data_IF_670268597385
#
_entry.id   IF_670268597385
#
_cell.length_a   1.000
_cell.length_b   1.000
_cell.length_c   1.000
_cell.angle_alpha   90.00
_cell.angle_beta   90.00
_cell.angle_gamma   90.00
#
_symmetry.space_group_name_H-M   'P 1'
#
loop_
_entity.id
_entity.type
_entity.pdbx_description
1 polymer ?
#
# COMPACT_ATOMS: atom_id res chain seq x y z
N UNK A 1 -57.78 32.43 4.66
CA UNK A 1 -57.55 33.37 4.50
C UNK A 1 -57.37 33.64 5.51
N UNK A 2 -56.34 33.91 6.63
CA UNK A 2 -54.88 33.62 6.16
C UNK A 2 -53.93 33.18 7.16
N UNK A 3 -52.83 32.35 7.05
CA UNK A 3 -51.70 32.66 7.67
C UNK A 3 -51.63 32.22 9.15
N UNK A 4 -51.39 31.12 9.82
CA UNK A 4 -50.94 30.78 10.97
C UNK A 4 -49.56 31.03 10.69
N UNK A 5 -48.75 31.78 11.47
CA UNK A 5 -47.53 32.06 11.79
C UNK A 5 -46.70 30.61 11.71
N UNK A 6 -46.17 30.30 10.76
CA UNK A 6 -44.88 28.52 11.08
C UNK A 6 -44.21 29.01 11.51
N UNK A 7 -44.06 28.84 13.01
CA UNK A 7 -42.88 28.70 13.90
C UNK A 7 -42.01 27.62 13.27
N UNK A 8 -41.52 28.03 12.29
CA UNK A 8 -40.39 26.77 12.01
C UNK A 8 -39.35 26.64 12.97
N UNK A 9 -39.76 25.04 13.34
CA UNK A 9 -39.01 24.48 14.71
C UNK A 9 -37.75 24.36 14.58
N UNK A 10 -36.92 25.57 15.43
CA UNK A 10 -35.59 25.66 15.11
C UNK A 10 -35.27 24.26 16.56
N UNK A 11 -34.84 23.33 16.35
CA UNK A 11 -34.01 21.99 16.82
C UNK A 11 -33.67 22.45 17.95
N UNK A 12 -34.32 22.11 19.39
CA UNK A 12 -33.26 22.40 20.52
C UNK A 12 -31.87 21.94 20.21
N UNK A 13 -30.67 22.83 21.22
CA UNK A 13 -29.78 22.34 21.75
C UNK A 13 -29.90 20.91 22.17
N UNK A 14 -30.49 20.28 22.95
CA UNK A 14 -31.08 18.93 23.42
C UNK A 14 -31.31 18.31 22.01
N UNK A 15 -31.54 18.49 20.83
CA UNK A 15 -32.21 17.61 19.70
C UNK A 15 -31.01 17.89 18.35
N UNK A 16 -30.34 18.65 18.79
CA UNK A 16 -29.02 18.67 18.25
C UNK A 16 -27.87 17.86 19.03
N UNK A 17 -27.82 16.74 18.86
CA UNK A 17 -26.85 16.04 19.87
C UNK A 17 -25.44 15.39 19.96
N UNK A 18 -24.88 17.20 19.87
CA UNK A 18 -23.16 16.78 20.77
C UNK A 18 -22.48 15.97 21.63
N UNK A 19 -21.75 16.07 22.06
CA UNK A 19 -20.82 15.15 22.70
C UNK A 19 -21.79 15.11 24.29
N UNK A 20 -21.85 15.76 24.64
CA UNK A 20 -22.72 16.03 26.07
C UNK A 20 -24.11 14.66 25.78
N UNK A 21 -25.00 14.81 24.87
CA UNK A 21 -25.89 13.61 24.46
C UNK A 21 -25.95 12.98 24.22
N UNK A 22 -24.59 12.58 23.63
CA UNK A 22 -24.45 11.01 23.52
C UNK A 22 -23.81 10.61 24.73
N UNK A 23 -22.82 11.03 25.64
CA UNK A 23 -22.48 10.47 26.75
C UNK A 23 -23.27 10.61 27.63
N UNK A 24 -24.60 11.19 27.42
CA UNK A 24 -25.71 10.49 28.53
C UNK A 24 -26.26 9.57 28.05
N UNK A 25 -26.72 9.43 26.83
CA UNK A 25 -27.32 8.43 26.33
C UNK A 25 -26.48 6.96 26.48
N UNK A 26 -25.25 7.08 26.09
CA UNK A 26 -24.06 5.92 26.70
C UNK A 26 -24.47 5.84 27.96
N UNK A 27 -24.13 6.15 28.94
CA UNK A 27 -24.26 5.95 30.17
C UNK A 27 -25.18 5.53 30.36
N UNK A 28 -26.31 5.67 30.10
CA UNK A 28 -27.83 5.00 30.47
C UNK A 28 -27.72 3.64 29.25
N UNK A 29 -27.29 3.13 28.23
CA UNK A 29 -27.37 2.37 27.50
C UNK A 29 -26.16 1.19 28.23
N UNK A 30 -25.23 1.60 28.79
CA UNK A 30 -24.47 1.15 29.23
C UNK A 30 -24.98 0.23 30.82
N UNK A 31 -25.69 1.37 31.82
CA UNK A 31 -26.04 1.08 32.72
C UNK A 31 -27.34 -0.42 32.58
N UNK A 32 -28.16 0.14 31.47
CA UNK A 32 -29.29 -1.17 30.90
C UNK A 32 -28.20 -2.48 30.52
N UNK A 33 -27.62 -2.56 30.04
CA UNK A 33 -26.56 -2.94 29.82
C UNK A 33 -25.76 -4.27 31.05
N UNK A 34 -25.54 -3.85 32.12
CA UNK A 34 -25.03 -4.33 33.35
C UNK A 34 -26.54 -5.00 34.20
N UNK A 35 -27.66 -4.53 33.93
CA UNK A 35 -28.51 -4.97 34.34
C UNK A 35 -29.21 -3.79 35.80
N UNK A 36 -28.66 -2.52 35.51
CA UNK A 36 -29.40 -2.00 36.48
C UNK A 36 -30.54 -1.19 36.68
N UNK A 37 -31.04 -1.28 35.46
CA UNK A 37 -32.46 -0.11 35.10
C UNK A 37 -32.09 1.04 34.81
N UNK A 38 -31.06 1.95 35.02
CA UNK A 38 -30.62 3.33 34.86
C UNK A 38 -29.40 3.17 34.38
N UNK A 39 -28.89 4.71 34.13
CA UNK A 39 -27.66 5.00 33.83
C UNK A 39 -26.19 4.61 35.09
N UNK A 40 -25.50 4.51 34.76
CA UNK A 40 -23.97 4.41 35.31
C UNK A 40 -24.16 5.99 36.07
N UNK A 41 -23.63 5.55 37.37
CA UNK A 41 -23.24 7.04 38.14
C UNK A 41 -22.26 7.68 37.34
N UNK A 42 -22.08 9.14 37.65
CA UNK A 42 -21.30 9.93 37.14
C UNK A 42 -20.24 9.91 37.31
N UNK A 43 -19.82 10.02 38.94
CA UNK A 43 -19.03 9.37 39.99
C UNK A 43 -18.11 8.23 39.31
N UNK A 44 -18.88 7.24 38.83
CA UNK A 44 -18.18 6.07 38.85
C UNK A 44 -17.42 5.92 37.35
N UNK A 45 -18.37 6.90 36.42
CA UNK A 45 -17.61 7.22 35.07
C UNK A 45 -16.46 7.42 35.27
N UNK A 46 -16.32 9.01 36.12
CA UNK A 46 -15.75 10.06 36.60
C UNK A 46 -14.36 9.46 37.14
N UNK A 47 -14.39 8.11 38.09
CA UNK A 47 -13.40 7.19 38.39
C UNK A 47 -12.66 6.36 37.71
N UNK A 48 -13.24 5.83 36.76
CA UNK A 48 -12.60 5.12 35.87
C UNK A 48 -12.09 5.93 35.03
N UNK A 49 -12.16 6.67 34.54
CA UNK A 49 -11.69 7.58 33.42
C UNK A 49 -10.55 8.71 34.46
N UNK A 50 -10.40 8.66 35.60
CA UNK A 50 -9.19 9.33 36.73
C UNK A 50 -9.39 10.40 36.83
N UNK A 51 -10.53 10.92 36.41
CA UNK A 51 -11.13 12.55 36.67
C UNK A 51 -11.71 12.44 37.84
N UNK A 52 -12.23 14.02 38.32
CA UNK A 52 -13.15 14.53 39.10
C UNK A 52 -14.64 14.31 38.42
N UNK A 53 -15.36 13.89 39.98
CA UNK A 53 -17.20 13.92 38.83
C UNK A 53 -17.01 15.39 38.70
N UNK A 54 -16.99 16.57 38.99
CA UNK A 54 -17.30 17.86 38.54
C UNK A 54 -16.57 17.85 37.09
N UNK A 55 -15.56 17.24 36.89
CA UNK A 55 -15.57 17.66 35.92
C UNK A 55 -15.90 16.78 34.61
N UNK A 56 -16.42 15.59 34.89
CA UNK A 56 -17.06 14.53 34.46
C UNK A 56 -18.65 15.23 33.86
N UNK A 57 -18.75 15.79 34.90
CA UNK A 57 -20.31 16.26 35.24
C UNK A 57 -20.69 18.17 34.35
N UNK A 58 -19.63 18.59 34.46
CA UNK A 58 -19.24 19.49 32.85
C UNK A 58 -18.87 19.43 32.01
N UNK A 59 -18.93 17.98 31.36
CA UNK A 59 -18.38 17.13 30.15
C UNK A 59 -20.29 17.26 29.72
N UNK A 60 -20.40 16.45 30.29
CA UNK A 60 -22.27 16.18 30.14
C UNK A 60 -23.06 16.96 30.35
N UNK A 61 -22.65 18.08 30.21
CA UNK A 61 -23.49 19.42 30.50
C UNK A 61 -22.67 20.50 29.09
N UNK A 62 -22.04 19.93 28.69
CA UNK A 62 -21.29 20.58 27.08
C UNK A 62 -20.51 21.84 27.61
N UNK A 63 -19.78 21.89 28.79
CA UNK A 63 -19.42 23.15 29.32
C UNK A 63 -17.84 22.89 29.13
N UNK A 64 -16.84 21.49 28.85
CA UNK A 64 -15.68 21.55 28.53
C UNK A 64 -15.78 20.94 27.31
N UNK A 65 -14.67 22.14 26.64
CA UNK A 65 -14.58 21.49 25.11
C UNK A 65 -13.59 20.71 24.24
N UNK A 66 -12.71 20.01 25.49
CA UNK A 66 -11.92 18.75 24.80
C UNK A 66 -11.61 17.84 25.47
N UNK A 67 -11.81 16.71 25.03
CA UNK A 67 -11.51 15.62 25.85
C UNK A 67 -9.92 14.77 25.60
N UNK A 68 -9.43 14.53 26.88
CA UNK A 68 -7.85 14.28 26.92
C UNK A 68 -7.93 12.60 26.20
N UNK A 69 -7.00 11.99 25.32
CA UNK A 69 -6.91 10.93 24.35
C UNK A 69 -7.12 9.77 25.60
N UNK A 70 -6.47 9.63 26.73
CA UNK A 70 -6.88 8.92 27.68
C UNK A 70 -7.95 8.43 28.27
N UNK A 71 -8.71 9.38 28.27
CA UNK A 71 -9.63 9.44 28.69
C UNK A 71 -10.86 8.73 27.74
N UNK A 72 -10.73 8.96 26.25
CA UNK A 72 -11.37 8.16 25.65
C UNK A 72 -11.53 6.52 26.22
N UNK A 73 -10.16 6.14 25.62
CA UNK A 73 -9.92 4.57 25.97
C UNK A 73 -10.43 4.18 27.23
N UNK A 74 -10.49 5.32 27.92
CA UNK A 74 -11.28 4.61 29.42
C UNK A 74 -13.23 5.05 29.37
N UNK A 75 -12.99 5.59 28.37
CA UNK A 75 -14.82 6.17 28.71
C UNK A 75 -15.02 4.58 27.28
N UNK A 76 -14.69 4.15 26.56
CA UNK A 76 -15.05 3.19 25.55
C UNK A 76 -15.17 2.36 26.59
N UNK A 77 -14.03 1.78 27.17
CA UNK A 77 -14.06 0.63 27.78
C UNK A 77 -15.22 0.49 28.82
N UNK A 78 -15.33 1.37 29.72
CA UNK A 78 -16.63 2.15 30.90
C UNK A 78 -17.57 1.63 30.60
N UNK A 79 -17.93 2.33 29.24
CA UNK A 79 -19.31 2.22 28.21
C UNK A 79 -19.85 1.37 27.86
N UNK A 80 -18.76 0.71 27.24
CA UNK A 80 -18.95 -0.81 26.05
C UNK A 80 -19.14 -0.03 25.26
N UNK A 81 -18.55 1.20 24.47
CA UNK A 81 -18.51 1.58 23.18
C UNK A 81 -18.01 0.63 21.93
N UNK A 82 -18.44 0.84 21.02
CA UNK A 82 -18.29 0.59 19.47
C UNK A 82 -17.06 1.05 19.13
N UNK A 83 -16.61 0.89 17.66
CA UNK A 83 -15.51 1.30 17.21
C UNK A 83 -16.67 3.23 16.71
N UNK A 84 -18.03 3.19 16.34
CA UNK A 84 -17.91 4.36 15.96
C UNK A 84 -18.43 5.58 16.88
N UNK A 85 -18.95 4.93 18.14
CA UNK A 85 -18.83 5.65 19.06
C UNK A 85 -17.53 6.33 20.13
N UNK A 86 -16.62 5.19 19.58
CA UNK A 86 -15.30 5.91 20.04
C UNK A 86 -14.64 6.87 19.10
N UNK A 87 -14.69 6.44 17.48
CA UNK A 87 -14.41 6.98 16.55
C UNK A 87 -15.32 8.44 16.59
N UNK A 88 -16.59 8.79 17.51
CA UNK A 88 -17.03 10.02 18.28
C UNK A 88 -16.45 10.67 19.04
N UNK A 89 -16.21 10.11 19.96
CA UNK A 89 -15.23 10.67 21.24
C UNK A 89 -13.83 11.32 20.97
N UNK A 90 -13.03 10.79 19.84
CA UNK A 90 -12.45 10.78 19.38
C UNK A 90 -12.06 12.69 18.67
N UNK A 91 -13.31 13.03 17.88
CA UNK A 91 -13.33 14.48 17.03
C UNK A 91 -13.63 15.57 18.57
N UNK A 92 -13.43 15.11 19.62
CA UNK A 92 -13.64 16.40 20.70
C UNK A 92 -12.67 16.08 21.36
N UNK A 93 -11.62 15.19 20.74
CA UNK A 93 -10.05 15.67 21.46
C UNK A 93 -8.86 16.71 20.70
N UNK A 94 -8.61 17.36 21.59
CA UNK A 94 -7.30 18.14 21.12
C UNK A 94 -6.52 17.56 19.87
N UNK A 95 -6.68 18.41 18.85
CA UNK A 95 -6.19 17.93 17.66
C UNK A 95 -6.67 16.18 16.85
N UNK A 96 -7.80 16.22 17.08
CA UNK A 96 -9.18 15.57 16.51
C UNK A 96 -8.93 15.33 15.12
N UNK A 97 -8.25 15.60 14.23
CA UNK A 97 -8.08 15.06 13.34
C UNK A 97 -7.73 13.17 12.98
N UNK A 98 -8.59 12.52 12.93
CA UNK A 98 -9.14 10.83 12.57
C UNK A 98 -7.96 9.93 12.85
N UNK A 99 -7.20 10.08 13.88
CA UNK A 99 -6.51 9.10 15.13
C UNK A 99 -7.32 8.03 15.64
N UNK A 100 -7.90 7.20 14.73
CA UNK A 100 -8.71 6.12 15.21
C UNK A 100 -7.96 5.02 15.24
N UNK A 101 -6.73 4.71 16.01
CA UNK A 101 -6.71 3.09 16.20
C UNK A 101 -7.75 2.24 16.57
N UNK A 102 -8.85 1.52 15.49
CA UNK A 102 -8.93 0.27 15.16
C UNK A 102 -8.48 -0.41 16.01
N UNK A 103 -8.54 -1.46 17.13
CA UNK A 103 -8.17 -2.28 17.61
C UNK A 103 -7.49 -3.21 16.49
N UNK A 104 -6.14 -4.31 16.35
CA UNK A 104 -6.88 -5.19 15.32
C UNK A 104 -7.62 -6.46 15.62
N UNK A 105 -8.64 -6.70 14.62
CA UNK A 105 -9.43 -7.75 14.84
C UNK A 105 -8.90 -8.53 13.89
N UNK A 106 -8.65 -9.85 14.44
CA UNK A 106 -8.00 -10.79 13.62
C UNK A 106 -8.50 -10.72 12.49
N UNK A 107 -7.94 -11.14 11.05
CA UNK A 107 -8.44 -10.85 9.70
C UNK A 107 -9.39 -11.21 9.40
N UNK A 108 -10.42 -9.56 8.56
CA UNK A 108 -11.44 -8.94 8.21
C UNK A 108 -11.71 -9.79 7.02
N UNK A 109 -12.53 -9.97 6.18
CA UNK A 109 -12.95 -10.05 5.03
C UNK A 109 -12.87 -8.15 3.93
N UNK A 110 -12.55 -7.37 5.17
CA UNK A 110 -12.59 -6.07 4.71
C UNK A 110 -11.20 -5.62 3.77
N UNK A 111 -9.45 -6.35 4.00
CA UNK A 111 -8.93 -6.52 3.01
C UNK A 111 -9.02 -6.54 1.02
N UNK A 112 -9.84 -7.84 1.68
CA UNK A 112 -10.86 -8.14 0.09
C UNK A 112 -11.53 -6.59 -0.29
N UNK A 113 -12.10 -6.39 0.37
CA UNK A 113 -12.80 -4.96 -0.57
C UNK A 113 -12.48 -3.97 -0.72
N UNK A 114 -11.09 -3.45 0.25
CA UNK A 114 -9.65 -2.73 0.14
C UNK A 114 -9.41 -3.36 -1.18
N UNK A 115 -8.74 -4.31 -1.64
CA UNK A 115 -8.24 -4.51 -2.71
C UNK A 115 -8.92 -4.62 -4.20
N UNK A 116 -10.29 -5.16 -3.93
CA UNK A 116 -11.11 -4.80 -4.81
C UNK A 116 -11.25 -3.41 -5.25
N UNK A 117 -11.61 -2.32 -4.26
CA UNK A 117 -11.39 -1.12 -4.85
C UNK A 117 -10.05 -0.79 -5.25
N UNK A 118 -8.97 -0.90 -5.16
CA UNK A 118 -7.80 -0.43 -5.77
C UNK A 118 -7.19 -1.26 -7.21
N UNK A 119 -7.93 -1.85 -6.74
CA UNK A 119 -8.31 -2.64 -8.78
C UNK A 119 -9.39 -1.82 -9.68
N UNK A 120 -9.93 -1.25 -8.98
CA UNK A 120 -11.14 -0.38 -9.70
C UNK A 120 -10.43 0.98 -10.41
N UNK A 121 -9.25 0.88 -9.53
CA UNK A 121 -8.37 2.34 -10.32
C UNK A 121 -7.85 2.48 -11.64
N UNK A 122 -7.77 1.14 -11.96
CA UNK A 122 -7.13 1.27 -13.31
C UNK A 122 -7.54 1.68 -14.28
N UNK A 123 -6.34 2.70 -14.83
CA UNK A 123 -4.99 2.16 -15.05
C UNK A 123 -4.32 3.47 -14.05
N UNK A 124 -4.99 4.00 -13.01
CA UNK A 124 -4.31 4.45 -12.37
C UNK A 124 -3.61 3.62 -11.31
N UNK A 125 -2.09 3.61 -10.73
CA UNK A 125 -1.25 3.15 -10.11
C UNK A 125 -1.82 3.42 -8.73
N UNK A 126 -2.20 2.20 -8.03
CA UNK A 126 -3.13 2.59 -6.45
C UNK A 126 -2.33 1.68 -5.60
N UNK A 127 -1.82 2.19 -4.11
CA UNK A 127 -1.61 1.44 -3.40
C UNK A 127 -2.07 1.48 -2.09
N UNK A 128 -2.15 0.13 -0.73
CA UNK A 128 -2.28 0.82 0.64
C UNK A 128 -1.05 0.63 1.36
N UNK A 129 -0.85 1.32 2.10
CA UNK A 129 0.42 1.12 3.30
C UNK A 129 -0.67 1.44 4.92
N UNK A 130 -0.03 0.57 5.89
CA UNK A 130 0.03 0.35 6.94
C UNK A 130 0.69 2.10 7.73
N UNK A 131 0.32 2.15 8.87
CA UNK A 131 0.95 3.58 9.80
C UNK A 131 1.98 3.40 9.73
N UNK A 132 3.28 2.53 9.26
CA UNK A 132 4.48 2.73 8.98
C UNK A 132 5.32 2.89 7.46
N UNK A 133 4.09 3.32 6.79
CA UNK A 133 4.38 2.86 5.41
C UNK A 133 5.06 1.54 4.74
N UNK A 134 4.67 0.28 5.27
CA UNK A 134 4.90 -0.63 4.93
C UNK A 134 3.67 -1.32 4.29
N UNK A 135 4.23 -1.74 2.79
CA UNK A 135 3.10 -2.02 2.27
C UNK A 135 2.27 -3.43 2.68
N UNK A 136 0.83 -2.60 1.88
CA UNK A 136 -0.09 -3.92 2.65
C UNK A 136 -1.03 -4.56 1.47
N UNK A 137 -1.25 -3.52 0.58
CA UNK A 137 -1.85 -4.19 -0.72
C UNK A 137 -1.16 -3.31 -2.17
N UNK A 138 -1.83 -3.66 -3.29
CA UNK A 138 -1.79 -2.92 -4.53
C UNK A 138 -1.99 -3.15 -5.07
N UNK A 139 -2.44 -2.60 -6.54
CA UNK A 139 -2.92 -2.64 -7.90
C UNK A 139 -1.95 -3.11 -9.02
N UNK A 140 -2.18 -3.74 -9.89
CA UNK A 140 -1.40 -4.10 -11.70
C UNK A 140 -0.85 -2.81 -12.08
N UNK A 141 -1.28 -1.63 -11.94
CA UNK A 141 -0.15 -0.55 -12.67
C UNK A 141 0.70 -0.20 -11.38
N UNK A 142 0.05 -0.42 -10.41
CA UNK A 142 1.33 -0.11 -9.26
C UNK A 142 3.09 -0.77 -9.36
N UNK A 143 2.02 -2.33 -9.73
CA UNK A 143 2.86 -3.21 -9.77
C UNK A 143 4.11 -2.93 -10.90
N UNK A 144 3.66 -2.70 -12.11
CA UNK A 144 4.18 -2.20 -13.26
C UNK A 144 4.82 -0.83 -13.48
N UNK A 145 4.17 -0.17 -12.61
CA UNK A 145 5.12 1.22 -12.51
C UNK A 145 6.18 1.69 -11.92
N UNK A 146 6.02 0.87 -10.57
CA UNK A 146 6.61 0.90 -9.44
C UNK A 146 6.62 -0.03 -8.97
N UNK A 147 8.02 -0.79 -9.59
CA UNK A 147 8.38 -2.06 -8.88
C UNK A 147 9.19 -2.71 -7.97
N UNK A 148 9.05 -1.56 -6.84
CA UNK A 148 9.63 -1.43 -5.14
C UNK A 148 9.00 -2.21 -4.46
N UNK A 149 7.43 -2.15 -5.06
CA UNK A 149 5.96 -3.00 -4.11
C UNK A 149 6.08 -4.12 -4.18
N UNK A 150 6.95 -4.99 -5.33
CA UNK A 150 7.00 -6.59 -5.34
C UNK A 150 8.02 -6.90 -4.44
N UNK A 151 9.30 -5.90 -3.63
CA UNK A 151 10.28 -6.48 -2.52
C UNK A 151 9.15 -7.25 -1.52
N UNK A 152 9.88 -8.31 -1.17
CA UNK A 152 9.58 -8.16 0.40
C UNK A 152 9.42 -7.37 1.72
N UNK A 153 8.50 -7.21 2.11
CA UNK A 153 8.50 -6.18 3.41
C UNK A 153 8.72 -4.93 2.61
N UNK A 154 8.37 -4.91 1.38
CA UNK A 154 8.12 -3.47 1.12
C UNK A 154 8.19 -2.16 1.81
N UNK A 155 8.42 -1.24 1.94
CA UNK A 155 8.20 -0.32 2.59
C UNK A 155 8.30 0.88 1.62
N UNK A 156 7.63 2.30 1.62
CA UNK A 156 7.76 3.09 1.06
C UNK A 156 8.55 4.14 1.63
N UNK A 157 8.60 4.06 2.51
CA UNK A 157 10.20 5.01 2.95
C UNK A 157 11.19 4.65 3.14
N UNK A 158 11.66 3.13 3.02
CA UNK A 158 12.95 2.63 2.79
C UNK A 158 13.50 2.68 1.51
N UNK A 159 12.29 2.67 0.79
CA UNK A 159 12.37 3.06 -0.84
C UNK A 159 12.95 4.11 -1.25
N UNK A 160 11.72 4.90 -0.27
CA UNK A 160 11.80 6.43 -1.26
C UNK A 160 13.25 7.07 -1.43
N UNK A 161 14.10 7.21 0.38
CA UNK A 161 14.95 7.24 0.80
C UNK A 161 16.27 6.80 0.54
N UNK A 162 15.70 5.34 0.25
CA UNK A 162 17.62 4.96 0.15
C UNK A 162 17.39 3.47 -1.03
N UNK A 163 16.80 3.98 -1.50
CA UNK A 163 16.67 3.29 -3.03
C UNK A 163 17.44 4.02 -3.83
N UNK A 164 18.38 3.46 -4.66
CA UNK A 164 18.72 4.30 -6.20
C UNK A 164 17.71 4.28 -7.19
N UNK A 165 16.43 3.72 -7.46
CA UNK A 165 15.77 3.92 -7.90
C UNK A 165 14.53 5.21 -7.81
N UNK A 166 14.28 5.23 -6.77
CA UNK A 166 13.97 6.39 -6.18
C UNK A 166 14.16 8.15 -6.01
N UNK A 167 15.79 8.01 -6.04
CA UNK A 167 16.85 8.90 -6.33
C UNK A 167 16.78 9.48 -8.25
N UNK A 168 16.69 8.13 -8.73
CA UNK A 168 16.47 8.56 -10.25
C UNK A 168 15.01 9.39 -10.62
N UNK A 169 13.84 8.38 -10.37
CA UNK A 169 13.02 8.62 -10.30
C UNK A 169 11.87 9.97 -10.11
N UNK A 170 12.18 10.48 -9.09
CA UNK A 170 12.01 11.99 -8.23
C UNK A 170 12.69 12.49 -8.82
N UNK A 171 12.19 13.95 -9.52
CA UNK A 171 12.95 14.97 -10.08
C UNK A 171 12.69 15.80 -8.87
N UNK A 172 13.99 16.01 -8.36
CA UNK A 172 14.58 17.10 -7.12
C UNK A 172 14.06 16.16 -6.11
N UNK A 173 14.86 14.76 -6.32
CA UNK A 173 14.64 13.80 -5.20
C UNK A 173 14.90 14.85 -3.48
N UNK A 174 15.70 15.72 -3.59
CA UNK A 174 15.90 16.02 -1.51
C UNK A 174 14.64 17.11 -1.42
N UNK A 175 13.36 17.37 -2.48
CA UNK A 175 12.73 17.85 -2.08
C UNK A 175 11.49 16.97 -1.01
N UNK A 176 11.59 15.49 -2.07
CA UNK A 176 10.46 14.40 -1.34
C UNK A 176 11.53 14.15 -0.64
N UNK A 177 12.63 13.77 -0.17
CA UNK A 177 13.19 13.28 1.00
C UNK A 177 13.20 14.10 2.57
N UNK A 178 12.96 15.67 2.13
CA UNK A 178 12.42 16.59 3.25
C UNK A 178 11.37 16.44 3.82
N UNK A 179 10.24 16.20 2.77
CA UNK A 179 9.19 15.68 3.49
C UNK A 179 8.86 14.00 3.90
N UNK A 180 9.67 13.35 3.42
CA UNK A 180 9.75 12.08 4.06
C UNK A 180 10.20 11.86 5.62
N UNK A 181 11.65 12.75 5.51
CA UNK A 181 12.60 12.70 6.71
C UNK A 181 11.07 13.55 8.11
N UNK A 182 10.56 14.81 7.07
CA UNK A 182 9.53 14.94 7.90
C UNK A 182 8.43 14.55 8.63
N UNK A 183 8.00 13.57 7.91
CA UNK A 183 6.87 12.70 8.62
C UNK A 183 7.25 11.55 9.16
N UNK A 184 8.33 10.65 8.82
CA UNK A 184 9.01 9.89 10.15
C UNK A 184 9.10 10.62 11.31
N UNK A 185 9.86 11.92 11.49
CA UNK A 185 9.87 12.98 12.41
C UNK A 185 8.55 12.93 13.49
N UNK A 186 7.64 12.99 12.62
CA UNK A 186 6.22 13.28 13.27
C UNK A 186 5.75 12.02 13.96
N UNK A 187 5.97 10.53 13.33
CA UNK A 187 5.72 9.68 13.85
C UNK A 187 6.23 9.36 15.01
N UNK A 188 7.37 9.04 15.06
CA UNK A 188 8.31 8.74 15.72
C UNK A 188 8.30 9.68 17.08
N UNK A 189 7.85 11.01 16.75
CA UNK A 189 7.59 11.54 18.10
C UNK A 189 6.11 11.62 18.99
N UNK A 190 4.84 11.10 18.03
CA UNK A 190 3.83 10.27 18.07
C UNK A 190 4.07 8.72 18.86
N UNK A 191 5.26 8.07 18.27
CA UNK A 191 5.16 6.50 18.61
C UNK A 191 6.85 6.46 19.01
N UNK A 192 7.05 7.16 20.34
CA UNK A 192 8.28 7.16 20.89
C UNK A 192 9.28 5.65 20.76
N UNK A 193 8.27 4.12 21.14
CA UNK A 193 8.55 3.26 21.57
C UNK A 193 8.35 2.14 20.27
N UNK A 194 8.45 2.80 18.77
CA UNK A 194 8.16 2.08 17.52
C UNK A 194 9.32 1.80 16.85
N UNK A 195 10.20 0.14 17.68
CA UNK A 195 11.10 -0.42 17.23
C UNK A 195 11.38 -0.26 15.50
N UNK A 196 10.46 -0.76 15.02
CA UNK A 196 10.83 -0.84 13.25
C UNK A 196 11.01 0.52 12.75
N UNK A 197 10.18 1.54 12.60
CA UNK A 197 10.76 3.07 12.47
C UNK A 197 11.81 4.16 13.17
N UNK A 198 12.25 2.97 14.29
CA UNK A 198 13.66 3.62 14.99
C UNK A 198 14.60 3.13 14.15
N UNK A 199 14.42 1.86 13.75
CA UNK A 199 15.48 0.97 12.70
C UNK A 199 15.88 1.48 11.68
N UNK A 200 14.34 1.85 11.02
CA UNK A 200 14.56 2.19 9.83
C UNK A 200 15.52 4.11 9.41
N UNK A 201 15.08 4.90 10.63
CA UNK A 201 15.63 6.14 11.13
C UNK A 201 17.08 5.55 11.17
N UNK A 202 17.60 4.73 11.73
CA UNK A 202 19.16 4.70 11.84
C UNK A 202 19.49 4.26 10.16
N UNK A 203 18.82 3.29 9.75
CA UNK A 203 19.72 3.01 8.10
C UNK A 203 19.84 4.67 7.18
N UNK A 204 18.27 5.40 7.41
CA UNK A 204 18.25 6.46 6.73
C UNK A 204 19.41 7.23 7.07
N UNK A 205 19.98 7.61 8.50
CA UNK A 205 20.81 8.72 8.94
C UNK A 205 22.60 8.10 8.62
N UNK A 206 22.71 6.97 8.14
CA UNK A 206 23.82 6.24 7.57
C UNK A 206 24.01 6.75 6.37
N UNK A 207 23.25 7.09 5.57
CA UNK A 207 23.26 8.19 4.27
C UNK A 207 23.54 9.85 4.42
N UNK A 208 24.32 9.95 4.15
CA UNK A 208 25.08 11.24 4.03
C UNK A 208 24.32 12.10 4.17
N UNK A 209 23.47 12.05 2.49
CA UNK A 209 22.24 12.99 2.06
C UNK A 209 21.09 12.91 3.04
N UNK A 210 21.00 11.93 3.21
CA UNK A 210 19.42 11.99 4.40
C UNK A 210 19.86 12.58 6.01
N UNK A 211 21.16 12.35 6.20
CA UNK A 211 21.39 13.06 7.39
C UNK A 211 21.77 14.43 7.37
N UNK A 212 22.13 14.75 6.32
CA UNK A 212 22.41 16.45 6.50
C UNK A 212 20.92 16.80 5.63
N UNK A 213 19.81 16.48 5.61
CA UNK A 213 18.08 16.84 5.23
C UNK A 213 17.67 16.56 6.46
N UNK A 214 17.62 15.80 7.79
CA UNK A 214 17.19 15.57 8.52
C UNK A 214 17.66 16.85 9.48
N UNK A 215 19.41 17.17 9.91
CA UNK A 215 20.12 17.80 10.50
C UNK A 215 19.69 19.40 10.04
N UNK A 216 19.40 19.71 8.80
CA UNK A 216 18.74 21.40 8.22
C UNK A 216 17.82 21.22 8.87
N UNK A 217 16.66 20.71 8.74
CA UNK A 217 15.54 21.50 8.74
C UNK A 217 14.89 20.38 10.28
N UNK A 218 14.01 21.09 11.06
CA UNK A 218 12.93 19.95 12.03
C UNK A 218 11.59 20.11 11.88
N UNK A 219 11.09 20.77 10.92
CA UNK A 219 9.80 20.15 10.48
C UNK A 219 9.18 19.40 10.30
N UNK A 220 7.82 19.31 10.30
CA UNK A 220 6.87 18.28 10.60
C UNK A 220 6.14 18.45 9.69
N UNK A 221 5.70 17.11 8.82
CA UNK A 221 4.65 17.04 8.11
C UNK A 221 3.99 15.82 8.15
N UNK A 222 2.50 15.80 7.95
CA UNK A 222 1.19 15.35 8.81
C UNK A 222 1.13 14.15 7.27
N UNK A 223 0.86 14.93 6.31
CA UNK A 223 0.77 14.04 5.28
C UNK A 223 0.98 14.51 3.51
N UNK A 224 1.20 14.10 2.37
CA UNK A 224 1.55 14.48 1.45
C UNK A 224 0.20 14.13 0.35
N UNK A 225 -1.21 14.56 1.03
CA UNK A 225 -2.43 14.80 -0.45
C UNK A 225 -2.41 15.74 -0.55
N UNK A 226 -2.87 15.31 -2.32
CA UNK A 226 -3.05 16.35 -3.13
C UNK A 226 -1.54 16.85 -3.74
N UNK A 227 -0.64 16.30 -3.51
CA UNK A 227 0.54 16.35 -3.43
C UNK A 227 0.64 16.28 -5.37
N UNK A 228 1.42 17.56 -5.98
CA UNK A 228 1.75 17.30 -7.19
C UNK A 228 3.24 17.52 -7.41
N UNK A 229 3.74 16.81 -8.32
CA UNK A 229 5.15 16.39 -8.11
C UNK A 229 5.79 15.58 -9.64
N UNK A 230 6.82 16.26 -10.25
CA UNK A 230 7.36 14.98 -11.33
C UNK A 230 8.36 13.95 -10.98
N UNK A 231 8.01 12.82 -11.93
CA UNK A 231 8.90 11.59 -11.57
C UNK A 231 9.63 11.41 -12.99
N UNK A 232 10.62 10.64 -13.12
CA UNK A 232 10.84 9.74 -14.53
C UNK A 232 10.45 8.19 -14.59
N UNK A 233 9.27 7.76 -14.69
CA UNK A 233 9.06 5.93 -14.59
C UNK A 233 9.52 5.36 -15.71
N UNK A 234 9.60 4.47 -15.70
CA UNK A 234 10.30 3.59 -17.27
C UNK A 234 9.05 2.90 -18.35
N UNK A 235 7.53 3.14 -17.87
CA UNK A 235 6.14 3.06 -18.21
C UNK A 235 6.34 4.59 -19.01
N UNK A 236 7.07 5.85 -19.06
CA UNK A 236 6.68 6.44 -20.01
C UNK A 236 8.46 7.05 -20.45
N UNK A 237 9.19 5.92 -20.81
CA UNK A 237 10.55 5.79 -21.30
C UNK A 237 11.64 7.05 -20.32
N UNK A 238 11.12 6.63 -19.00
CA UNK A 238 11.90 7.67 -18.10
C UNK A 238 11.63 9.43 -18.30
N UNK A 239 10.42 9.54 -19.15
CA UNK A 239 10.20 11.22 -19.70
C UNK A 239 9.86 11.49 -18.78
N UNK A 240 9.57 12.95 -18.08
CA UNK A 240 9.05 13.79 -17.16
C UNK A 240 7.80 13.71 -16.80
N UNK A 241 7.04 13.78 -16.27
CA UNK A 241 5.58 13.20 -15.98
C UNK A 241 5.19 14.31 -15.00
N UNK A 242 4.33 14.99 -14.82
CA UNK A 242 3.72 15.39 -13.58
C UNK A 242 2.61 14.00 -12.87
N UNK A 243 2.83 14.09 -11.67
CA UNK A 243 1.96 13.29 -11.22
C UNK A 243 1.00 13.60 -9.62
N UNK A 244 -0.25 13.48 -9.42
CA UNK A 244 -1.05 13.85 -8.08
C UNK A 244 -1.44 12.60 -7.32
N UNK A 245 -0.68 12.84 -6.08
CA UNK A 245 -0.99 11.71 -5.27
C UNK A 245 -2.07 12.31 -4.25
N UNK A 246 -3.12 11.42 -4.42
CA UNK A 246 -4.28 11.46 -3.26
C UNK A 246 -4.17 10.07 -2.49
N UNK A 247 -4.15 10.96 -1.22
CA UNK A 247 -4.16 9.71 -0.01
C UNK A 247 -5.58 9.61 0.60
N UNK A 248 -6.09 8.68 1.04
CA UNK A 248 -7.24 8.58 1.65
C UNK A 248 -6.91 7.42 2.75
N UNK A 249 -8.08 7.98 3.60
CA UNK A 249 -8.16 6.80 4.87
C UNK A 249 -9.40 5.82 5.32
N UNK A 250 -9.25 4.54 4.60
CA UNK A 250 -10.55 4.08 4.98
C UNK A 250 -11.20 4.46 6.56
N UNK A 251 -12.22 4.29 6.41
CA UNK A 251 -13.28 4.76 7.33
C UNK A 251 -13.36 3.67 8.34
N UNK A 252 -13.24 2.06 7.92
CA UNK A 252 -12.79 0.90 8.94
C UNK A 252 -11.70 0.88 9.71
N UNK A 253 -10.59 1.73 8.91
CA UNK A 253 -8.84 1.35 9.25
C UNK A 253 -8.42 2.55 8.55
N UNK A 254 -8.94 3.50 10.16
CA UNK A 254 -7.45 4.72 9.83
C UNK A 254 -6.26 4.70 9.89
N UNK A 255 -6.18 3.72 10.11
CA UNK A 255 -4.44 3.45 10.23
C UNK A 255 -4.00 3.33 9.17
N UNK A 256 -4.58 2.67 8.23
CA UNK A 256 -4.29 2.58 6.59
C UNK A 256 -4.71 3.68 6.10
N UNK A 257 -3.35 3.78 4.91
CA UNK A 257 -3.41 4.50 3.85
C UNK A 257 -3.37 4.18 2.11
N UNK A 258 -4.69 4.57 2.30
CA UNK A 258 -5.02 4.05 0.69
C UNK A 258 -4.50 5.45 -0.53
N UNK A 259 -3.72 5.16 -1.44
CA UNK A 259 -2.89 5.89 -2.28
C UNK A 259 -3.74 5.77 -3.56
N UNK A 260 -3.82 6.30 -4.59
CA UNK A 260 -4.25 6.43 -6.35
C UNK A 260 -2.95 7.53 -6.60
N UNK A 261 -2.25 7.43 -7.72
CA UNK A 261 -1.86 8.15 -8.30
C UNK A 261 -2.66 8.36 -9.49
N UNK A 262 -2.68 9.59 -9.97
CA UNK A 262 -3.38 10.53 -11.25
C UNK A 262 -1.92 11.09 -12.21
N UNK A 263 -2.05 11.32 -13.42
CA UNK A 263 -0.92 12.25 -14.31
C UNK A 263 -1.76 13.17 -14.45
N UNK A 264 -1.50 14.48 -14.80
CA UNK A 264 -1.56 15.46 -15.34
C UNK A 264 -1.03 15.47 -17.30
N UNK A 265 -1.54 14.53 -17.48
CA UNK A 265 -1.41 14.27 -19.27
C UNK A 265 -2.68 15.07 -19.97
N UNK A 266 -2.24 15.81 -21.31
CA UNK A 266 -3.42 16.22 -22.24
C UNK A 266 -4.42 15.11 -22.66
N UNK A 267 -5.63 15.38 -22.54
CA UNK A 267 -7.42 14.29 -22.75
C UNK A 267 -6.90 13.50 -23.44
N UNK A 268 -5.89 13.41 -24.18
CA UNK A 268 -6.35 12.96 -25.86
C UNK A 268 -5.41 11.32 -25.69
N UNK A 269 -4.73 10.69 -24.48
CA UNK A 269 -3.89 9.86 -24.94
C UNK A 269 -4.74 8.52 -24.02
N UNK A 270 -5.98 9.03 -23.91
CA UNK A 270 -7.15 8.02 -22.65
C UNK A 270 -7.82 7.08 -23.81
N UNK A 271 -8.04 6.74 -24.47
CA UNK A 271 -8.38 5.30 -25.80
C UNK A 271 -7.37 4.52 -25.87
N UNK A 272 -7.42 3.45 -26.01
CA UNK A 272 -6.56 2.15 -26.09
C UNK A 272 -7.24 2.37 -28.05
N UNK A 273 -6.77 2.18 -28.47
CA UNK A 273 -7.24 2.15 -30.04
C UNK A 273 -7.23 3.42 -31.37
N UNK A 274 -6.00 4.21 -31.14
CA UNK A 274 -5.74 5.31 -31.94
C UNK A 274 -4.37 5.12 -32.66
N UNK A 275 -4.64 3.71 -33.71
CA UNK A 275 -3.42 3.80 -35.12
C UNK A 275 -4.24 4.70 -35.85
N UNK A 276 -3.47 5.75 -35.84
CA UNK A 276 -3.85 6.27 -37.25
C UNK A 276 -3.86 5.67 -38.66
N UNK A 277 -4.58 4.99 -39.30
CA UNK A 277 -4.89 4.26 -40.86
C UNK A 277 -4.29 5.25 -41.92
N UNK A 278 -3.45 5.04 -42.84
CA UNK A 278 -3.00 5.59 -43.81
C UNK A 278 -4.50 4.74 -44.76
N UNK A 279 -4.87 5.92 -45.71
CA UNK A 279 -5.44 5.16 -46.48
C UNK A 279 -5.37 4.22 -47.80
N UNK A 280 -6.20 3.16 -48.29
CA UNK A 280 -6.14 2.21 -49.11
C UNK A 280 -7.04 0.82 -49.26
N UNK A 281 -8.28 1.14 -49.98
CA UNK A 281 -8.41 0.25 -50.71
C UNK A 281 -8.49 -1.07 -50.47
N UNK A 282 -9.75 -2.10 -50.69
CA UNK A 282 -10.01 -3.36 -50.90
C UNK A 282 -9.99 -4.48 -50.13
N UNK A 283 -11.84 -5.05 -50.42
CA UNK A 283 -12.09 -6.31 -50.21
C UNK A 283 -11.66 -7.45 -50.25
N UNK A 284 -11.96 -8.62 -49.24
CA UNK A 284 -11.92 -9.85 -49.65
C UNK A 284 -11.30 -10.84 -48.38
N UNK A 285 -12.43 -11.57 -47.84
CA UNK A 285 -11.72 -12.88 -47.78
C UNK A 285 -12.47 -13.19 -46.11
N UNK A 286 -13.16 -13.65 -45.93
CA UNK A 286 -13.39 -14.68 -43.81
C UNK A 286 -12.79 -15.40 -43.74
N UNK A 287 -11.96 -15.02 -42.41
CA UNK A 287 -11.66 -16.11 -41.26
C UNK A 287 -11.41 -15.66 -40.12
N UNK A 288 -11.57 -16.22 -39.43
CA UNK A 288 -11.17 -16.34 -37.92
C UNK A 288 -11.17 -15.06 -37.12
N UNK A 289 -12.63 -14.85 -36.25
CA UNK A 289 -11.91 -13.60 -34.87
C UNK A 289 -12.40 -15.03 -33.67
N UNK A 290 -10.74 -15.60 -33.44
CA UNK A 290 -10.79 -15.74 -32.01
C UNK A 290 -9.59 -15.25 -30.87
N UNK A 291 -10.82 -14.75 -30.39
CA UNK A 291 -10.34 -14.63 -29.09
C UNK A 291 -8.90 -14.13 -28.86
N UNK A 292 -8.15 -12.89 -28.69
CA UNK A 292 -7.17 -12.28 -27.75
C UNK A 292 -7.46 -12.04 -26.24
N UNK A 293 -7.31 -12.78 -25.72
CA UNK A 293 -8.29 -13.00 -24.39
C UNK A 293 -6.90 -12.49 -23.36
N UNK A 294 -7.19 -10.86 -22.86
CA UNK A 294 -6.58 -10.67 -21.23
C UNK A 294 -5.19 -11.63 -20.75
N UNK A 295 -4.14 -11.21 -21.22
CA UNK A 295 -3.04 -11.27 -20.31
C UNK A 295 -2.82 -9.78 -19.42
N UNK A 296 -3.22 -10.60 -18.17
CA UNK A 296 -3.91 -9.09 -16.88
C UNK A 296 -3.33 -10.92 -15.17
N UNK A 297 -2.60 -10.69 -15.26
CA UNK A 297 -2.33 -10.49 -13.81
C UNK A 297 -0.91 -10.79 -12.74
N UNK A 298 -0.94 -9.71 -11.80
CA UNK A 298 -0.76 -9.91 -10.65
C UNK A 298 -1.28 -9.83 -9.45
N UNK A 299 -1.90 -10.79 -8.39
CA UNK A 299 -2.57 -11.07 -7.64
C UNK A 299 -2.16 -11.11 -6.40
N UNK A 300 -2.24 -10.34 -5.48
CA UNK A 300 -1.36 -10.48 -4.27
C UNK A 300 -2.91 -10.78 -2.81
N UNK A 301 -2.38 -12.23 -2.67
CA UNK A 301 -3.13 -13.08 -1.49
C UNK A 301 -2.50 -13.17 -0.20
N UNK A 302 -3.04 -14.16 0.47
CA UNK A 302 -2.61 -14.47 2.05
C UNK A 302 -3.05 -15.99 2.29
N UNK A 303 -2.13 -16.55 2.73
CA UNK A 303 -1.89 -17.82 3.02
C UNK A 303 -1.59 -18.37 4.38
N UNK A 304 -2.74 -19.58 5.34
CA UNK A 304 -2.60 -19.62 6.90
C UNK A 304 -1.04 -20.62 6.90
N UNK A 305 -0.69 -21.06 5.30
CA UNK A 305 0.76 -22.48 5.81
C UNK A 305 1.48 -22.16 4.54
N UNK A 306 2.44 -22.84 4.13
CA UNK A 306 3.38 -22.69 3.08
C UNK A 306 2.51 -23.61 2.36
N UNK A 307 2.04 -24.39 2.71
CA UNK A 307 1.17 -25.45 1.88
C UNK A 307 -0.13 -25.23 1.31
N UNK A 308 -1.11 -24.12 1.93
CA UNK A 308 -1.84 -23.28 1.43
C UNK A 308 -1.60 -22.15 0.34
N UNK A 309 -0.47 -21.88 0.17
CA UNK A 309 0.24 -20.97 -0.12
C UNK A 309 0.57 -21.32 -1.93
N UNK A 310 1.57 -22.33 -1.52
CA UNK A 310 1.39 -23.46 -3.04
C UNK A 310 0.01 -24.20 -3.67
N UNK A 311 -0.43 -24.23 -2.49
CA UNK A 311 -2.16 -24.90 -3.37
C UNK A 311 -2.89 -23.37 -4.27
N UNK A 312 -2.81 -22.17 -3.57
CA UNK A 312 -3.16 -20.99 -4.40
C UNK A 312 -2.30 -21.25 -6.53
N UNK A 313 -1.22 -21.89 -6.08
CA UNK A 313 -0.80 -22.32 -7.70
C UNK A 313 -1.73 -23.28 -8.51
N UNK A 314 -2.92 -23.54 -8.08
CA UNK A 314 -3.72 -24.54 -8.75
C UNK A 314 -2.88 -25.80 -9.28
N UNK A 315 -3.97 -26.39 -9.98
CA UNK A 315 -3.56 -28.45 -10.63
C UNK A 315 -1.91 -27.94 -11.31
N UNK A 316 -1.64 -29.25 -11.38
CA UNK A 316 -0.16 -29.34 -11.92
C UNK A 316 0.89 -28.07 -11.41
N UNK A 317 0.90 -27.92 -10.08
CA UNK A 317 1.83 -27.07 -9.68
C UNK A 317 2.73 -27.19 -9.05
N UNK A 318 4.16 -27.11 -9.52
CA UNK A 318 5.68 -27.45 -9.16
C UNK A 318 6.18 -26.94 -8.41
N UNK A 319 6.99 -27.43 -7.31
CA UNK A 319 7.28 -26.31 -6.27
C UNK A 319 8.71 -26.12 -6.80
N UNK A 320 9.28 -25.27 -6.14
CA UNK A 320 10.44 -24.75 -6.82
C UNK A 320 11.44 -24.42 -5.50
N UNK A 321 12.16 -25.66 -5.11
CA UNK A 321 12.53 -24.82 -3.77
C UNK A 321 14.18 -24.49 -4.01
N UNK A 322 15.01 -25.10 -4.68
CA UNK A 322 15.81 -24.44 -5.04
C UNK A 322 16.10 -22.68 -5.24
N UNK A 323 15.31 -22.28 -6.16
CA UNK A 323 15.09 -20.74 -6.15
C UNK A 323 14.35 -20.77 -5.24
N UNK A 324 13.39 -20.90 -4.38
CA UNK A 324 12.85 -20.31 -2.86
C UNK A 324 13.92 -20.44 -2.15
N UNK A 325 14.86 -21.17 -2.00
CA UNK A 325 16.37 -20.50 -0.85
C UNK A 325 17.22 -19.77 -1.76
N UNK A 326 16.85 -18.92 -3.06
CA UNK A 326 17.10 -17.92 -3.64
C UNK A 326 17.18 -17.10 -3.50
N UNK A 327 15.82 -16.68 -3.34
CA UNK A 327 14.62 -15.86 -3.12
C UNK A 327 15.23 -15.06 -1.42
N UNK A 328 15.15 -16.31 -0.87
CA UNK A 328 15.48 -15.36 0.49
C UNK A 328 15.00 -16.73 1.55
N UNK A 329 15.63 -16.69 2.70
CA UNK A 329 14.72 -17.42 4.11
C UNK A 329 12.96 -17.24 4.47
N UNK A 330 12.61 -18.19 4.60
CA UNK A 330 11.02 -18.49 4.47
C UNK A 330 10.63 -17.79 3.25
N UNK A 331 10.93 -17.97 2.15
CA UNK A 331 10.19 -17.82 0.74
C UNK A 331 9.59 -19.37 -0.15
N UNK A 332 8.51 -19.46 -0.19
CA UNK A 332 8.31 -20.69 -1.56
C UNK A 332 7.68 -20.39 -2.70
N UNK A 333 8.14 -20.49 -3.76
CA UNK A 333 8.46 -20.82 -5.29
C UNK A 333 7.41 -21.60 -5.41
N UNK A 334 6.13 -21.66 -5.86
CA UNK A 334 5.30 -22.67 -6.77
C UNK A 334 5.30 -22.03 -8.13
N UNK A 335 5.58 -22.95 -9.06
CA UNK A 335 5.18 -22.84 -10.66
C UNK A 335 3.95 -23.29 -11.12
N UNK A 336 3.40 -22.73 -11.33
CA UNK A 336 2.26 -23.67 -12.55
C UNK A 336 2.24 -23.28 -14.29
N UNK A 337 3.07 -24.21 -14.54
CA UNK A 337 3.21 -24.19 -16.13
C UNK A 337 1.85 -24.01 -17.10
N UNK A 338 0.73 -24.18 -16.97
CA UNK A 338 -0.64 -23.71 -17.48
C UNK A 338 -0.39 -23.09 -17.34
N UNK A 339 -0.92 -21.65 -16.61
CA UNK A 339 -0.87 -20.26 -16.15
C UNK A 339 0.35 -19.50 -16.68
N UNK A 340 1.54 -20.46 -16.50
CA UNK A 340 2.84 -19.70 -17.21
C UNK A 340 3.12 -18.36 -15.83
N UNK A 341 2.84 -19.26 -14.73
CA UNK A 341 2.78 -18.28 -13.14
C UNK A 341 3.13 -18.75 -12.20
N UNK A 342 4.27 -18.09 -11.46
CA UNK A 342 4.44 -18.32 -10.01
C UNK A 342 4.34 -17.54 -9.30
N UNK A 343 3.59 -18.92 -7.83
CA UNK A 343 3.22 -18.04 -7.29
C UNK A 343 4.57 -18.04 -5.95
N UNK A 344 4.82 -16.52 -5.41
CA UNK A 344 5.64 -16.36 -3.96
C UNK A 344 5.38 -15.68 -3.44
N UNK A 345 5.55 -16.99 -2.35
CA UNK A 345 4.82 -17.03 -1.00
C UNK A 345 6.19 -16.57 0.25
N UNK A 346 5.74 -15.65 1.29
CA UNK A 346 7.32 -15.34 1.66
C UNK A 346 6.19 -15.43 3.31
N UNK A 347 6.93 -15.80 4.05
CA UNK A 347 6.64 -15.64 5.29
C UNK A 347 6.99 -14.51 6.38
N UNK A 348 5.88 -14.07 7.04
CA UNK A 348 5.71 -13.25 8.10
C UNK A 348 6.48 -13.00 9.16
N UNK A 349 6.28 -12.45 10.42
CA UNK A 349 6.88 -11.95 11.39
C UNK A 349 5.87 -12.87 12.28
N UNK A 350 4.69 -12.23 11.73
CA UNK A 350 3.12 -12.87 12.68
C UNK A 350 2.69 -14.41 12.59
N UNK A 351 3.76 -14.66 11.94
CA UNK A 351 3.46 -16.67 11.47
C UNK A 351 2.42 -16.38 9.74
N UNK A 352 1.57 -15.65 9.44
CA UNK A 352 1.23 -15.92 8.23
C UNK A 352 2.04 -15.90 7.26
N UNK A 353 1.53 -16.47 5.64
CA UNK A 353 2.27 -16.44 4.58
C UNK A 353 1.41 -14.92 3.59
N UNK A 354 2.39 -13.94 2.97
CA UNK A 354 1.71 -13.56 1.83
C UNK A 354 2.22 -13.78 0.40
N UNK A 355 1.49 -14.14 -0.46
CA UNK A 355 1.48 -14.48 -1.36
C UNK A 355 1.32 -13.81 -2.39
N UNK A 356 1.90 -13.59 -3.32
CA UNK A 356 2.03 -13.16 -5.35
C UNK A 356 2.61 -13.84 -6.05
N UNK A 357 1.42 -13.79 -7.25
CA UNK A 357 1.33 -14.89 -8.25
C UNK A 357 2.02 -13.54 -9.19
N UNK A 358 2.90 -13.94 -9.90
CA UNK A 358 4.03 -12.96 -10.97
C UNK A 358 4.24 -14.08 -12.13
N UNK A 359 4.65 -13.15 -13.30
CA UNK A 359 4.90 -13.72 -13.99
C UNK A 359 6.35 -14.65 -14.53
N UNK A 360 6.26 -15.96 -14.76
CA UNK A 360 7.47 -16.48 -15.14
C UNK A 360 8.70 -15.66 -15.52
N UNK A 361 8.67 -14.97 -16.74
CA UNK A 361 9.44 -13.77 -17.03
C UNK A 361 10.17 -13.14 -15.70
N UNK A 362 9.22 -12.11 -15.16
CA UNK A 362 9.56 -11.67 -13.87
C UNK A 362 10.00 -12.38 -13.34
N UNK A 363 10.12 -13.78 -12.87
CA UNK A 363 10.72 -14.33 -11.99
C UNK A 363 12.38 -14.65 -12.46
N UNK A 364 12.20 -14.88 -13.71
CA UNK A 364 13.12 -15.61 -14.54
C UNK A 364 14.32 -14.22 -14.22
N UNK A 365 14.17 -13.26 -14.39
CA UNK A 365 14.28 -11.61 -14.08
C UNK A 365 15.33 -11.78 -13.14
N UNK A 366 14.66 -11.95 -11.82
CA UNK A 366 14.48 -11.18 -10.49
C UNK A 366 15.61 -12.37 -9.94
N UNK A 367 15.50 -13.73 -10.09
CA UNK A 367 16.05 -15.11 -9.75
C UNK A 367 17.08 -15.06 -11.12
N UNK A 368 17.75 -14.21 -11.53
CA UNK A 368 19.13 -14.40 -12.63
C UNK A 368 19.91 -15.35 -11.89
N UNK A 369 20.54 -16.50 -12.56
CA UNK A 369 21.52 -17.52 -11.88
C UNK A 369 22.50 -17.33 -11.70
N UNK A 370 22.97 -16.55 -10.22
CA UNK A 370 24.62 -16.50 -9.85
C UNK A 370 24.46 -17.57 -9.69
N UNK A 371 24.72 -18.66 -9.40
CA UNK A 371 25.24 -19.74 -9.22
C UNK A 371 24.74 -21.03 -10.42
N UNK A 372 26.30 -21.56 -10.54
CA UNK A 372 25.83 -22.91 -11.39
C UNK A 372 25.86 -24.00 -11.14
N UNK A 373 24.95 -24.10 -9.77
CA UNK A 373 24.22 -24.96 -9.02
C UNK A 373 23.00 -25.93 -10.03
N UNK A 374 23.40 -27.39 -10.13
CA UNK A 374 22.58 -28.23 -11.35
C UNK A 374 21.21 -28.02 -10.80
N UNK A 375 20.49 -27.97 -9.20
CA UNK A 375 19.66 -27.87 -8.97
C UNK A 375 18.90 -26.65 -9.64
N UNK A 376 19.73 -25.50 -9.11
CA UNK A 376 18.94 -23.86 -9.26
C UNK A 376 19.05 -23.93 -10.99
N UNK A 377 19.87 -24.54 -11.97
CA UNK A 377 19.98 -24.22 -13.38
C UNK A 377 18.55 -25.29 -13.30
N UNK A 378 18.36 -26.47 -12.95
CA UNK A 378 17.15 -27.17 -13.81
C UNK A 378 15.76 -26.60 -12.99
N UNK A 379 15.44 -25.84 -12.09
CA UNK A 379 14.40 -25.47 -12.09
C UNK A 379 14.24 -23.84 -12.67
N UNK A 380 15.41 -23.33 -13.28
CA UNK A 380 15.44 -21.75 -13.96
C UNK A 380 15.50 -22.46 -15.72
N UNK A 381 15.68 -23.86 -15.84
CA UNK A 381 15.33 -24.33 -17.50
C UNK A 381 13.61 -24.46 -16.70
N UNK A 382 12.97 -25.30 -16.19
CA UNK A 382 11.69 -25.57 -16.20
C UNK A 382 10.66 -24.18 -16.05
N UNK A 383 11.22 -22.84 -15.85
CA UNK A 383 10.62 -21.99 -15.84
C UNK A 383 10.80 -21.27 -17.15
N UNK A 384 11.90 -21.27 -17.63
CA UNK A 384 12.22 -20.64 -19.07
C UNK A 384 11.84 -21.66 -20.12
N UNK A 385 11.57 -23.05 -20.24
CA UNK A 385 11.14 -23.67 -20.76
C UNK A 385 9.07 -23.57 -21.01
N UNK A 386 8.56 -22.73 -20.29
CA UNK A 386 7.11 -22.11 -20.13
C UNK A 386 7.26 -21.22 -21.15
N UNK A 387 7.90 -20.15 -21.20
CA UNK A 387 8.41 -19.09 -21.75
C UNK A 387 8.72 -19.27 -23.20
N UNK A 388 9.20 -20.47 -23.72
CA UNK A 388 9.35 -20.92 -25.08
C UNK A 388 8.54 -21.70 -25.94
N UNK A 389 8.22 -21.84 -27.08
CA UNK A 389 7.96 -22.62 -27.79
C UNK A 389 7.80 -24.18 -27.80
N UNK A 390 6.76 -24.75 -28.17
CA UNK A 390 6.89 -26.47 -27.81
C UNK A 390 8.00 -26.55 -29.04
N UNK A 391 8.08 -26.36 -30.32
CA UNK A 391 8.56 -26.39 -31.12
C UNK A 391 10.14 -26.24 -30.88
N UNK A 392 11.15 -28.16 -30.90
CA UNK A 392 12.46 -26.93 -30.50
C UNK A 392 13.35 -26.34 -31.11
N UNK A 393 13.24 -26.50 -32.37
CA UNK A 393 13.53 -25.69 -33.52
C UNK A 393 13.36 -24.04 -33.03
N UNK A 394 12.21 -23.67 -32.89
CA UNK A 394 11.89 -22.49 -32.89
C UNK A 394 11.97 -21.58 -31.31
N UNK A 395 12.30 -22.38 -29.89
CA UNK A 395 12.90 -22.42 -28.64
C UNK A 395 14.43 -22.33 -29.01
N UNK A 396 15.28 -23.09 -30.09
CA UNK A 396 16.12 -22.75 -29.93
C UNK A 396 16.51 -21.27 -30.82
N UNK A 397 15.82 -20.95 -32.12
CA UNK A 397 16.07 -19.74 -32.33
C UNK A 397 15.62 -18.54 -31.41
N UNK A 398 14.92 -19.12 -30.90
CA UNK A 398 14.47 -17.64 -29.81
C UNK A 398 15.29 -17.40 -28.89
N UNK A 399 16.03 -18.40 -28.31
CA UNK A 399 17.12 -18.43 -27.17
C UNK A 399 18.71 -18.05 -28.14
N UNK A 400 18.95 -17.87 -28.94
CA UNK A 400 19.99 -17.46 -29.94
C UNK A 400 19.87 -15.73 -29.84
N UNK A 401 18.72 -15.80 -30.26
CA UNK A 401 18.17 -13.45 -30.28
C UNK A 401 18.39 -13.48 -28.54
N UNK A 402 17.86 -14.09 -27.64
CA UNK A 402 17.92 -13.55 -26.64
C UNK A 402 19.28 -13.53 -26.29
N UNK A 403 20.11 -14.42 -26.40
CA UNK A 403 21.47 -14.34 -25.99
C UNK A 403 22.38 -13.06 -27.00
N UNK A 404 22.14 -13.08 -28.49
CA UNK A 404 22.10 -12.21 -29.11
C UNK A 404 21.97 -10.82 -28.31
N UNK A 405 20.81 -10.38 -28.39
CA UNK A 405 20.25 -9.04 -27.54
C UNK A 405 21.32 -8.90 -26.21
N UNK A 406 21.37 -9.94 -25.51
CA UNK A 406 21.90 -9.72 -23.93
C UNK A 406 24.12 -9.40 -24.44
N UNK A 407 24.00 -9.87 -25.32
CA UNK A 407 25.53 -9.51 -25.93
C UNK A 407 25.45 -8.14 -26.05
N UNK A 408 24.66 -7.87 -26.90
CA UNK A 408 24.89 -6.63 -27.38
C UNK A 408 24.26 -5.42 -26.53
N UNK A 409 23.82 -6.07 -25.40
CA UNK A 409 23.75 -4.53 -24.01
C UNK A 409 24.73 -4.69 -23.25
N UNK A 410 25.39 -6.46 -23.38
CA UNK A 410 26.88 -6.42 -22.58
C UNK A 410 27.85 -5.95 -22.91
N UNK A 411 28.03 -5.53 -24.04
CA UNK A 411 29.32 -4.66 -25.55
C UNK A 411 28.96 -3.25 -24.83
N UNK A 412 28.00 -2.60 -25.08
CA UNK A 412 27.59 -1.47 -24.35
C UNK A 412 28.05 -1.21 -23.19
N UNK A 413 27.33 -1.89 -22.40
CA UNK A 413 27.61 -1.67 -21.02
C UNK A 413 29.33 -1.88 -20.82
N UNK A 414 30.19 -2.35 -21.45
CA UNK A 414 31.63 -2.86 -20.84
C UNK A 414 32.00 -1.60 -21.74
N UNK A 415 31.55 -0.89 -22.81
CA UNK A 415 31.86 0.54 -23.57
C UNK A 415 31.58 1.72 -22.86
N UNK A 416 30.62 1.91 -22.07
CA UNK A 416 30.34 2.82 -21.20
C UNK A 416 31.67 2.57 -20.08
N UNK A 417 31.51 1.55 -19.38
CA UNK A 417 32.32 1.25 -18.08
C UNK A 417 33.59 1.80 -18.80
N UNK A 418 34.26 1.77 -19.75
CA UNK A 418 35.32 2.20 -20.27
C UNK A 418 35.70 3.28 -20.34
N UNK A 419 34.30 4.24 -21.11
CA UNK A 419 34.40 5.68 -20.96
C UNK A 419 34.47 6.27 -20.06
N UNK A 420 34.08 5.56 -19.09
CA UNK A 420 33.77 6.23 -17.37
C UNK A 420 35.07 6.12 -17.06
N UNK A 421 36.02 5.40 -17.07
CA UNK A 421 37.59 4.61 -16.68
C UNK A 421 38.21 5.55 -17.12
N UNK A 422 38.04 6.57 -18.28
CA UNK A 422 39.06 7.47 -19.05
C UNK A 422 38.43 9.15 -18.48
N UNK A 423 39.96 9.02 -17.86
CA UNK A 423 40.10 10.73 -17.42
C UNK A 423 39.38 11.62 -18.58
N UNK A 424 38.43 12.44 -18.17
CA UNK A 424 38.39 13.72 -19.12
C UNK A 424 39.34 14.18 -18.94
N UNK A 425 40.16 14.77 -20.15
CA UNK A 425 41.32 15.39 -20.66
C UNK A 425 40.43 17.05 -20.50
#
# INVERSE_FOLDING_TARGET
>A
MGLGDSDEGELGPEELMGLAGLLRAWRRAAGLKEGRGRAIPQAEVAHAIGMSEKWYGQLERGAVPRLPHDAVEKLVTRLHLGPDERQTLLYYTPGGALIGRAKPREEPPELRTLQFLLDQQMPHPAYVTDARWSLIAYNRAMADWYPWVLEPGANLMRWALLHPDAREQYVGWEDHARVYLAMIRMFLARHKADRFMTSLLREVYEDADCRRLWDESPHVVAHRDGNRFRMRLPRFDFQEVEVVSHLLFPAGHPELRAVVITWLGSEQELLPGSVQQPDALSEGGAAGSEAIGDASWAQAGWADSAEDAAALAGSGAIGLPELSALAGPGCRLTLNPQDRAVVWAYRQDGGGWRVNTVSVEATLNRLAPQSSRPGVVREYQQLLRTTLPASAGEAGSELDTMIAELSDRLAVLRDLRERLGEPVD
#
